data_IF_629827377233
#
_entry.id   IF_629827377233
#
_cell.length_a   1.000
_cell.length_b   1.000
_cell.length_c   1.000
_cell.angle_alpha   90.00
_cell.angle_beta   90.00
_cell.angle_gamma   90.00
#
_symmetry.space_group_name_H-M   'P 1'
#
loop_
_entity.id
_entity.type
_entity.pdbx_description
1 polymer ?
#
# COMPACT_ATOMS: atom_id res chain seq x y z
N UNK A 1 -16.09 -10.45 46.57
CA UNK A 1 -15.35 -11.08 45.65
C UNK A 1 -15.88 -10.00 44.52
N UNK A 2 -14.52 -8.85 44.32
CA UNK A 2 -14.76 -7.88 43.74
C UNK A 2 -14.91 -7.89 42.26
N UNK A 3 -15.90 -7.28 41.30
CA UNK A 3 -16.19 -6.86 39.64
C UNK A 3 -14.86 -6.03 39.12
N UNK A 4 -14.00 -6.50 38.55
CA UNK A 4 -13.03 -5.94 38.14
C UNK A 4 -13.74 -5.81 37.07
N UNK A 5 -13.97 -4.08 36.85
CA UNK A 5 -14.66 -3.24 35.91
C UNK A 5 -13.79 -2.98 34.67
N UNK A 6 -13.32 -3.76 33.74
CA UNK A 6 -12.71 -3.45 32.82
C UNK A 6 -13.02 -1.77 32.22
N UNK A 7 -12.10 -1.33 32.59
CA UNK A 7 -12.21 0.12 32.08
C UNK A 7 -11.69 0.50 30.99
N UNK A 8 -12.30 0.64 29.71
CA UNK A 8 -12.53 0.57 28.68
C UNK A 8 -11.01 1.94 28.58
N UNK A 9 -9.92 1.76 28.68
CA UNK A 9 -8.54 2.63 28.23
C UNK A 9 -9.19 3.70 26.96
N UNK A 10 -8.81 4.65 26.79
CA UNK A 10 -9.51 5.06 25.68
C UNK A 10 -8.40 5.20 24.40
N UNK A 11 -8.65 4.82 23.17
CA UNK A 11 -7.93 4.68 22.17
C UNK A 11 -7.93 5.84 21.12
N UNK A 12 -7.01 6.06 20.65
CA UNK A 12 -6.58 7.65 20.20
C UNK A 12 -5.59 7.02 18.73
N UNK A 13 -6.17 7.80 17.27
CA UNK A 13 -5.66 8.17 16.63
C UNK A 13 -4.67 9.81 16.18
N UNK A 14 -3.57 9.57 15.93
CA UNK A 14 -3.01 10.67 15.75
C UNK A 14 -2.46 10.49 14.74
N UNK A 15 -2.38 12.09 14.03
CA UNK A 15 -1.83 12.13 12.72
C UNK A 15 -0.72 13.48 12.71
N UNK A 16 0.75 13.02 12.70
CA UNK A 16 1.19 14.35 12.03
C UNK A 16 0.97 15.09 11.12
N UNK A 17 1.13 16.26 11.19
CA UNK A 17 -0.04 17.26 10.49
C UNK A 17 0.92 18.60 10.43
N UNK A 18 0.29 19.10 9.00
CA UNK A 18 0.69 20.79 8.61
C UNK A 18 0.37 21.73 9.68
N UNK A 19 1.55 22.63 10.82
CA UNK A 19 1.00 23.99 11.04
C UNK A 19 -0.10 24.79 10.44
N UNK A 20 -0.01 24.64 9.14
CA UNK A 20 -0.66 25.67 8.75
C UNK A 20 -1.91 25.25 8.67
N UNK A 21 -2.40 23.80 8.56
CA UNK A 21 -4.26 23.79 9.46
C UNK A 21 -4.52 24.20 10.17
N UNK A 22 -3.67 24.22 11.69
CA UNK A 22 -4.35 25.20 12.53
C UNK A 22 -4.26 27.12 12.38
N UNK A 23 -5.85 26.31 12.07
CA UNK A 23 -6.32 28.33 11.70
C UNK A 23 -7.50 28.29 12.25
N UNK A 24 -8.18 29.64 13.49
CA UNK A 24 -8.36 29.84 14.15
C UNK A 24 -10.21 30.00 13.06
N UNK A 25 -11.02 28.97 13.53
CA UNK A 25 -12.30 28.71 13.49
C UNK A 25 -12.40 27.69 11.99
N UNK A 26 -11.59 26.88 11.21
CA UNK A 26 -11.25 25.85 10.56
C UNK A 26 -11.47 24.87 12.07
N UNK A 27 -12.13 23.63 11.23
CA UNK A 27 -12.76 22.63 11.53
C UNK A 27 -12.01 20.87 10.83
N UNK A 28 -11.85 20.09 12.01
CA UNK A 28 -11.83 18.74 11.37
C UNK A 28 -13.37 17.76 12.06
N UNK A 29 -14.08 17.11 11.65
CA UNK A 29 -14.55 16.08 11.60
C UNK A 29 -14.30 14.91 11.80
N UNK A 30 -14.70 13.67 12.20
CA UNK A 30 -14.48 12.27 12.13
C UNK A 30 -15.60 11.77 12.44
N UNK A 31 -15.46 10.50 11.43
CA UNK A 31 -16.97 9.24 12.06
C UNK A 31 -15.85 7.90 11.66
N UNK A 32 -16.54 6.88 12.59
CA UNK A 32 -16.41 5.76 12.95
C UNK A 32 -17.19 4.97 12.75
N UNK A 33 -17.17 4.19 11.19
CA UNK A 33 -18.41 3.70 10.28
C UNK A 33 -19.23 4.15 9.95
N UNK A 34 -19.10 5.36 9.55
CA UNK A 34 -20.06 6.38 9.40
C UNK A 34 -20.83 6.96 10.46
N UNK A 35 -20.72 6.75 11.96
CA UNK A 35 -20.87 7.44 13.10
C UNK A 35 -19.86 8.60 13.91
N UNK A 36 -20.55 9.74 13.48
CA UNK A 36 -19.71 10.50 14.41
C UNK A 36 -19.21 10.10 15.52
N UNK A 37 -17.56 10.40 16.01
CA UNK A 37 -16.68 10.36 16.73
C UNK A 37 -17.34 11.10 18.10
N UNK A 38 -17.26 10.23 19.12
CA UNK A 38 -17.95 10.95 20.66
C UNK A 38 -17.40 11.92 21.11
N UNK A 39 -16.07 12.16 20.86
CA UNK A 39 -15.01 13.30 20.92
C UNK A 39 -14.64 14.07 20.00
N UNK A 40 -14.81 15.30 18.98
CA UNK A 40 -14.14 15.71 17.96
C UNK A 40 -13.10 15.55 17.80
N UNK A 41 -12.43 15.43 16.52
CA UNK A 41 -11.15 15.84 16.22
C UNK A 41 -9.82 17.09 17.30
N UNK A 42 -9.16 17.08 17.28
CA UNK A 42 -8.61 18.47 18.08
C UNK A 42 -6.82 18.71 17.38
N UNK A 43 -6.81 19.63 16.84
CA UNK A 43 -5.28 19.79 16.33
C UNK A 43 -4.55 20.24 18.22
N UNK A 44 -3.82 19.83 18.39
CA UNK A 44 -2.51 19.79 19.19
C UNK A 44 -1.20 20.06 18.81
N UNK A 45 -0.32 21.25 19.69
CA UNK A 45 1.05 20.85 19.87
C UNK A 45 1.42 19.91 20.42
N UNK A 46 2.13 18.87 20.05
CA UNK A 46 2.93 17.70 20.25
C UNK A 46 3.40 18.59 21.60
N UNK A 47 3.87 17.99 22.57
CA UNK A 47 4.61 18.24 24.18
C UNK A 47 6.14 18.19 24.03
N UNK A 48 6.39 17.40 22.79
CA UNK A 48 7.76 16.78 22.56
C UNK A 48 7.88 16.52 20.90
N UNK A 49 7.36 17.49 20.59
CA UNK A 49 7.42 17.37 19.23
C UNK A 49 8.41 18.21 18.68
N UNK A 50 9.00 18.62 17.09
CA UNK A 50 9.85 19.25 16.54
C UNK A 50 9.35 20.84 16.76
N UNK A 51 9.82 22.17 16.88
CA UNK A 51 8.83 23.07 17.10
C UNK A 51 7.98 23.54 15.54
N UNK A 52 7.19 23.98 15.59
CA UNK A 52 5.87 23.74 14.79
C UNK A 52 5.27 22.78 13.44
N UNK A 53 5.76 21.36 14.68
CA UNK A 53 4.79 20.35 14.43
C UNK A 53 3.19 20.60 14.77
N UNK A 54 2.27 20.13 14.46
CA UNK A 54 1.12 19.92 14.43
C UNK A 54 0.43 18.62 14.95
N UNK A 55 -0.45 17.82 15.86
CA UNK A 55 -1.10 16.80 15.65
C UNK A 55 -2.56 16.85 15.36
N UNK A 56 -3.09 15.90 14.45
CA UNK A 56 -4.68 15.45 14.54
C UNK A 56 -4.45 14.70 15.31
N UNK A 57 -5.71 14.92 16.44
CA UNK A 57 -5.60 13.45 17.57
C UNK A 57 -7.13 13.55 17.41
N UNK A 58 -7.52 12.08 17.34
CA UNK A 58 -8.90 11.45 17.24
C UNK A 58 -8.82 10.48 18.40
N UNK A 59 -9.83 10.94 19.16
CA UNK A 59 -9.65 10.17 21.17
C UNK A 59 -11.04 9.76 20.89
N UNK A 60 -10.76 8.65 21.98
CA UNK A 60 -12.25 7.86 22.14
C UNK A 60 -13.13 7.15 21.27
N UNK A 61 -11.93 6.55 20.61
CA UNK A 61 -12.46 5.65 19.27
C UNK A 61 -13.23 4.79 19.45
N UNK A 62 -13.36 3.84 21.18
CA UNK A 62 -14.16 3.00 21.33
C UNK A 62 -14.23 1.64 21.27
N UNK A 63 -13.06 1.19 20.27
CA UNK A 63 -12.55 0.20 19.51
C UNK A 63 -12.08 -0.95 20.40
N UNK A 64 -12.21 -2.29 20.18
CA UNK A 64 -11.62 -3.32 21.07
C UNK A 64 -11.18 -4.23 19.85
N UNK A 65 -10.48 -5.22 20.18
CA UNK A 65 -10.25 -5.94 19.02
C UNK A 65 -10.56 -6.75 17.99
N UNK A 66 -12.40 -6.93 18.67
CA UNK A 66 -13.29 -7.87 17.60
C UNK A 66 -13.92 -6.60 16.92
N UNK A 67 -13.90 -5.17 17.05
CA UNK A 67 -14.46 -4.11 16.68
C UNK A 67 -13.55 -3.32 15.92
N UNK A 68 -12.61 -3.44 16.30
CA UNK A 68 -11.39 -2.40 14.97
C UNK A 68 -11.02 -3.14 13.85
N UNK A 69 -11.21 -4.61 13.76
CA UNK A 69 -11.06 -5.16 12.24
C UNK A 69 -11.89 -4.62 11.13
N UNK A 70 -11.24 -4.26 10.42
CA UNK A 70 -12.12 -3.29 9.22
C UNK A 70 -13.03 -2.40 9.20
N UNK A 71 -12.79 -1.71 10.72
CA UNK A 71 -13.51 -0.58 11.12
C UNK A 71 -12.93 0.92 9.84
N UNK A 72 -13.71 1.37 10.03
CA UNK A 72 -13.26 2.91 8.80
C UNK A 72 -13.98 3.92 9.67
N UNK A 73 -12.26 5.08 10.21
CA UNK A 73 -11.95 5.94 10.42
C UNK A 73 -12.16 6.68 9.46
N UNK A 74 -13.00 7.83 9.16
CA UNK A 74 -12.92 8.93 7.75
C UNK A 74 -12.59 10.20 8.56
N UNK A 75 -11.97 11.60 7.72
CA UNK A 75 -12.13 13.06 8.13
C UNK A 75 -12.33 13.25 7.67
N UNK A 76 -13.14 14.50 7.82
CA UNK A 76 -13.62 15.70 6.88
C UNK A 76 -13.01 16.80 7.53
N UNK A 77 -12.09 17.78 6.29
CA UNK A 77 -11.84 18.54 6.73
C UNK A 77 -12.37 20.08 6.19
N UNK A 78 -12.40 21.28 7.02
CA UNK A 78 -13.31 22.11 7.03
C UNK A 78 -12.59 23.59 7.18
N UNK A 79 -12.63 24.02 6.16
CA UNK A 79 -11.83 25.77 5.77
C UNK A 79 -12.86 26.48 7.23
N UNK A 80 -12.05 27.43 7.71
CA UNK A 80 -13.03 28.65 8.29
C UNK A 80 -13.68 29.53 7.39
N UNK A 81 -14.47 30.39 7.86
CA UNK A 81 -15.71 31.11 7.14
C UNK A 81 -14.42 31.88 5.84
N UNK A 82 -13.56 32.44 5.97
CA UNK A 82 -12.30 33.14 5.51
C UNK A 82 -11.70 32.04 4.25
N UNK A 83 -12.46 30.74 4.16
CA UNK A 83 -11.61 30.10 3.58
C UNK A 83 -10.35 29.22 3.49
N UNK A 84 -10.05 29.69 4.72
CA UNK A 84 -8.70 29.85 5.58
C UNK A 84 -8.50 28.14 6.36
N UNK A 85 -7.05 27.74 6.34
CA UNK A 85 -7.05 26.12 6.55
C UNK A 85 -7.15 25.36 5.94
N UNK A 86 -6.67 23.76 5.68
CA UNK A 86 -6.40 22.65 5.30
C UNK A 86 -7.76 21.97 4.88
N UNK A 87 -7.92 22.09 3.51
CA UNK A 87 -9.12 21.23 2.78
C UNK A 87 -8.87 20.09 2.02
N UNK A 88 -7.66 19.93 1.46
CA UNK A 88 -7.33 18.76 0.89
C UNK A 88 -6.58 17.84 1.98
N UNK A 89 -6.08 16.07 1.92
CA UNK A 89 -4.75 16.23 2.52
C UNK A 89 -3.42 15.97 1.94
N UNK A 90 -3.44 16.71 1.05
CA UNK A 90 -2.18 17.17 0.72
C UNK A 90 -1.63 18.09 1.61
N UNK A 91 -2.61 19.36 1.45
CA UNK A 91 -2.43 20.31 2.86
C UNK A 91 -2.48 19.97 3.77
N UNK A 92 -2.92 19.02 4.35
CA UNK A 92 -2.88 18.28 5.74
C UNK A 92 -1.73 17.77 5.65
N UNK A 93 -1.22 17.26 5.43
CA UNK A 93 -0.20 16.10 5.26
C UNK A 93 1.13 16.38 4.37
N UNK A 94 1.91 17.86 4.87
CA UNK A 94 3.06 18.27 3.78
C UNK A 94 4.24 18.24 5.13
N UNK A 95 4.53 17.13 5.57
CA UNK A 95 5.97 16.77 6.32
C UNK A 95 6.98 17.12 5.46
N UNK A 96 7.90 17.43 5.63
CA UNK A 96 9.23 17.52 5.23
C UNK A 96 9.80 16.20 4.66
N UNK A 97 10.32 15.63 3.34
CA UNK A 97 10.65 14.36 3.45
C UNK A 97 9.77 13.24 2.55
N UNK A 98 8.42 13.66 2.81
CA UNK A 98 7.46 13.07 1.46
C UNK A 98 6.54 13.73 0.71
N UNK A 99 6.04 12.95 -0.16
CA UNK A 99 5.42 13.22 -1.25
C UNK A 99 4.10 14.42 -0.01
N UNK A 100 3.43 15.23 -0.91
CA UNK A 100 1.80 15.94 -0.87
C UNK A 100 1.08 14.97 -0.19
N UNK A 101 0.67 14.57 0.91
CA UNK A 101 -0.74 13.75 1.08
C UNK A 101 0.05 12.73 2.05
N UNK A 102 0.84 12.52 1.88
CA UNK A 102 1.68 12.00 3.26
C UNK A 102 1.53 11.92 4.78
N UNK A 103 0.82 11.28 5.14
CA UNK A 103 0.84 11.47 6.44
C UNK A 103 1.22 10.66 7.58
N UNK A 104 2.36 10.75 8.39
CA UNK A 104 2.65 9.80 9.62
C UNK A 104 1.09 9.77 10.67
N UNK A 105 0.99 8.60 11.09
CA UNK A 105 0.00 7.85 12.11
C UNK A 105 0.53 7.29 12.91
N UNK A 106 0.11 7.61 14.30
CA UNK A 106 0.10 6.55 15.12
C UNK A 106 -0.99 6.46 15.92
N UNK A 107 -1.18 5.25 16.42
CA UNK A 107 -2.13 4.66 17.50
C UNK A 107 -1.70 4.05 18.42
N UNK A 108 -2.47 5.03 19.80
CA UNK A 108 -2.10 4.67 20.74
C UNK A 108 -3.21 4.72 22.32
N UNK A 109 -2.83 4.38 23.36
CA UNK A 109 -3.85 4.26 24.75
C UNK A 109 -3.39 5.47 25.48
N UNK A 110 -3.72 5.25 26.37
CA UNK A 110 -3.66 6.59 26.92
C UNK A 110 -2.37 6.95 27.79
N UNK A 111 -1.67 5.64 27.90
CA UNK A 111 -0.03 5.79 28.58
C UNK A 111 0.89 5.70 27.60
N UNK A 112 0.91 6.53 26.68
CA UNK A 112 1.66 6.18 25.50
C UNK A 112 2.24 4.67 25.34
N UNK A 113 1.95 3.88 25.70
CA UNK A 113 2.73 2.70 25.53
C UNK A 113 2.74 1.63 24.39
N UNK A 114 1.65 2.20 23.30
CA UNK A 114 1.49 1.70 21.82
C UNK A 114 1.78 2.67 20.30
N UNK A 115 3.45 2.95 19.69
CA UNK A 115 3.30 3.28 18.49
C UNK A 115 4.18 2.19 17.39
N UNK A 116 2.76 1.70 16.70
CA UNK A 116 3.44 1.63 15.28
C UNK A 116 2.78 2.82 14.36
N UNK A 117 4.25 3.27 13.69
CA UNK A 117 3.80 4.32 12.93
C UNK A 117 3.33 4.81 11.49
N UNK A 118 1.98 4.22 10.92
CA UNK A 118 1.34 4.03 9.59
C UNK A 118 1.61 5.72 8.87
N UNK A 119 2.09 5.04 7.42
CA UNK A 119 2.21 6.07 6.94
C UNK A 119 1.20 6.01 5.72
N UNK A 120 0.27 7.15 5.99
CA UNK A 120 -1.24 7.18 5.12
C UNK A 120 -1.07 7.88 3.95
N UNK A 121 -1.16 7.40 2.27
CA UNK A 121 -1.43 7.28 1.33
C UNK A 121 -2.70 7.04 0.31
N UNK A 122 -2.62 8.15 -0.70
CA UNK A 122 -4.19 7.76 -1.37
C UNK A 122 -3.92 6.20 -1.60
N UNK A 123 -5.28 5.80 -1.97
CA UNK A 123 -5.26 4.04 -2.58
C UNK A 123 -6.09 4.33 -4.20
N UNK A 124 -6.22 3.71 -5.17
CA UNK A 124 -6.64 3.48 -5.93
C UNK A 124 -8.06 3.17 -6.38
N UNK A 125 -8.99 4.13 -7.15
CA UNK A 125 -10.52 3.36 -6.74
C UNK A 125 -10.32 1.67 -7.72
N UNK A 126 -11.53 1.76 -7.24
CA UNK A 126 -11.72 0.04 -7.56
C UNK A 126 -12.06 0.04 -8.96
N UNK A 127 -11.30 -1.13 -9.97
CA UNK A 127 -11.81 -0.90 -11.41
C UNK A 127 -13.55 -1.85 -11.83
N UNK A 128 -13.98 -1.36 -12.66
CA UNK A 128 -15.28 -1.66 -13.19
C UNK A 128 -15.24 -3.54 -13.23
N UNK A 129 -16.27 -4.15 -12.96
CA UNK A 129 -16.48 -5.83 -12.94
C UNK A 129 -16.62 -5.79 -14.25
N UNK A 130 -16.09 -7.28 -14.78
CA UNK A 130 -15.28 -7.62 -15.73
C UNK A 130 -15.97 -8.22 -16.84
N UNK A 131 -16.14 -8.58 -17.93
CA UNK A 131 -17.14 -8.98 -19.20
C UNK A 131 -17.28 -10.16 -18.46
N UNK A 132 -18.26 -11.23 -19.12
CA UNK A 132 -18.43 -12.30 -19.13
C UNK A 132 -17.69 -13.25 -20.22
N UNK A 133 -17.04 -14.81 -19.58
CA UNK A 133 -16.18 -15.14 -20.14
C UNK A 133 -16.84 -16.24 -22.14
N UNK A 134 -15.74 -15.49 -23.13
CA UNK A 134 -15.85 -16.46 -24.06
C UNK A 134 -15.82 -17.76 -23.96
N UNK A 135 -16.51 -18.69 -25.33
CA UNK A 135 -16.90 -20.03 -25.20
C UNK A 135 -15.57 -20.95 -25.73
N UNK A 136 -15.51 -21.97 -24.76
CA UNK A 136 -14.29 -22.65 -25.12
C UNK A 136 -13.99 -22.79 -26.22
N UNK A 137 -12.14 -22.92 -26.56
CA UNK A 137 -11.44 -22.97 -28.26
C UNK A 137 -11.94 -24.39 -28.39
N UNK A 138 -11.67 -24.64 -29.99
CA UNK A 138 -11.81 -26.05 -30.80
C UNK A 138 -10.74 -26.59 -30.59
N UNK A 139 -10.40 -27.97 -30.64
CA UNK A 139 -8.78 -29.00 -30.63
C UNK A 139 -7.69 -28.59 -30.69
N UNK A 140 -6.46 -29.18 -30.53
CA UNK A 140 -4.82 -28.66 -30.69
C UNK A 140 -4.70 -28.90 -31.87
N UNK A 141 -4.02 -28.15 -32.66
CA UNK A 141 -3.16 -28.15 -33.87
C UNK A 141 -2.33 -29.29 -33.83
N UNK A 142 -1.40 -29.78 -34.67
CA UNK A 142 -0.58 -30.78 -34.75
C UNK A 142 0.40 -30.82 -34.49
N UNK A 143 1.69 -31.98 -34.36
CA UNK A 143 2.83 -32.01 -32.90
C UNK A 143 4.19 -30.86 -33.84
N UNK A 144 4.66 -30.27 -32.48
CA UNK A 144 5.89 -28.84 -32.45
C UNK A 144 7.10 -29.50 -32.28
N UNK A 145 7.89 -29.48 -33.44
CA UNK A 145 9.41 -29.42 -33.56
C UNK A 145 10.23 -29.28 -32.11
N UNK A 146 10.80 -30.36 -31.92
CA UNK A 146 11.64 -30.49 -30.55
C UNK A 146 12.58 -29.49 -29.80
N UNK A 147 12.35 -27.86 -30.20
CA UNK A 147 13.31 -27.04 -29.65
C UNK A 147 13.14 -27.07 -28.04
N UNK A 148 14.24 -26.32 -27.83
CA UNK A 148 14.66 -25.97 -26.18
C UNK A 148 13.76 -24.88 -25.75
N UNK A 149 12.70 -25.52 -25.09
CA UNK A 149 11.73 -24.58 -24.71
C UNK A 149 12.39 -23.82 -23.40
N UNK A 150 11.94 -22.54 -23.26
CA UNK A 150 12.33 -21.24 -22.07
C UNK A 150 10.86 -21.30 -21.94
N UNK A 151 10.34 -21.64 -20.44
CA UNK A 151 9.48 -21.28 -19.35
C UNK A 151 9.81 -20.41 -18.68
N UNK A 152 9.53 -19.25 -18.69
CA UNK A 152 10.16 -17.89 -17.79
C UNK A 152 9.01 -17.17 -17.38
N UNK A 153 9.14 -17.51 -16.13
CA UNK A 153 8.08 -16.60 -14.46
C UNK A 153 8.85 -15.46 -14.12
N UNK A 154 8.76 -14.36 -14.28
CA UNK A 154 8.91 -12.77 -14.12
C UNK A 154 8.09 -12.77 -12.60
N UNK A 155 8.69 -12.39 -11.80
CA UNK A 155 8.20 -12.44 -10.35
C UNK A 155 8.23 -11.19 -9.98
N UNK A 156 7.48 -10.56 -9.59
CA UNK A 156 7.40 -9.13 -8.40
C UNK A 156 7.27 -9.42 -6.87
N UNK A 157 8.29 -9.33 -6.45
CA UNK A 157 7.90 -10.00 -4.76
C UNK A 157 8.23 -8.72 -4.01
N UNK A 158 7.23 -9.26 -3.11
CA UNK A 158 7.40 -8.37 -1.82
C UNK A 158 8.12 -8.86 -0.64
N UNK A 159 9.28 -8.91 -0.40
CA UNK A 159 9.69 -9.30 0.58
C UNK A 159 9.87 -8.12 2.11
N UNK A 160 9.03 -8.72 3.04
CA UNK A 160 8.40 -8.00 4.27
C UNK A 160 9.68 -7.62 5.45
N UNK A 161 9.68 -7.04 5.93
CA UNK A 161 10.98 -6.97 7.18
C UNK A 161 10.28 -8.11 8.01
N UNK A 162 11.57 -7.86 9.35
CA UNK A 162 11.45 -9.46 9.79
C UNK A 162 10.49 -9.16 10.52
N UNK A 163 10.10 -7.71 11.48
CA UNK A 163 8.57 -7.87 11.97
C UNK A 163 7.80 -6.74 11.33
N UNK A 164 7.24 -7.57 10.43
CA UNK A 164 6.01 -6.90 9.40
C UNK A 164 4.67 -6.59 10.25
N UNK A 165 4.91 -5.60 10.76
CA UNK A 165 3.63 -5.13 12.42
C UNK A 165 2.59 -4.41 10.89
N UNK A 166 2.83 -3.92 10.14
CA UNK A 166 2.22 -3.35 8.75
C UNK A 166 2.01 -3.98 7.91
N UNK A 167 1.40 -5.28 7.73
CA UNK A 167 1.40 -5.46 6.68
C UNK A 167 1.01 -4.94 5.16
N UNK A 168 1.39 -4.97 4.26
CA UNK A 168 1.40 -4.20 2.61
C UNK A 168 1.26 -5.52 1.48
N UNK A 169 0.03 -5.67 0.63
CA UNK A 169 -0.26 -6.97 0.42
C UNK A 169 -0.32 -5.74 -1.40
N UNK A 170 -0.12 -6.60 -2.39
CA UNK A 170 -0.88 -6.41 -3.65
C UNK A 170 -2.17 -6.84 -3.20
N UNK A 171 -2.58 -6.22 -3.69
CA UNK A 171 -4.29 -6.24 -3.99
C UNK A 171 -4.48 -6.97 -5.70
N UNK A 172 -5.95 -7.16 -5.54
CA UNK A 172 -6.04 -7.45 -7.27
C UNK A 172 -5.99 -6.92 -8.20
N UNK A 173 -6.14 -5.11 -8.11
CA UNK A 173 -5.95 -4.13 -8.89
C UNK A 173 -4.34 -3.98 -9.62
N UNK A 174 -3.00 -3.75 -8.51
CA UNK A 174 -2.14 -3.39 -8.50
C UNK A 174 -1.73 -4.68 -8.81
N UNK A 175 -1.90 -6.06 -8.61
CA UNK A 175 -1.67 -7.14 -9.20
C UNK A 175 -1.77 -7.22 -10.66
N UNK A 176 -2.74 -6.72 -11.15
CA UNK A 176 -3.52 -6.54 -12.82
C UNK A 176 -2.66 -5.84 -13.10
N UNK A 177 -2.16 -4.29 -12.89
CA UNK A 177 -1.25 -3.47 -13.68
C UNK A 177 -0.25 -4.05 -13.41
N UNK A 178 0.53 -5.07 -12.52
CA UNK A 178 1.90 -5.51 -12.37
C UNK A 178 2.12 -6.21 -13.59
N UNK A 179 1.10 -7.35 -13.83
CA UNK A 179 0.91 -8.18 -14.88
C UNK A 179 0.96 -8.29 -16.18
N UNK A 180 0.30 -7.25 -16.18
CA UNK A 180 -0.16 -5.98 -17.97
C UNK A 180 1.27 -5.45 -18.45
N UNK A 181 1.89 -4.90 -17.13
CA UNK A 181 2.96 -3.90 -17.66
C UNK A 181 4.59 -4.56 -18.02
N UNK A 182 4.73 -6.00 -16.77
CA UNK A 182 5.71 -6.79 -17.22
C UNK A 182 4.91 -7.89 -18.56
N UNK A 183 3.71 -8.09 -18.85
CA UNK A 183 3.79 -8.77 -20.13
C UNK A 183 4.17 -8.07 -21.94
N UNK A 184 3.55 -6.90 -21.62
CA UNK A 184 3.38 -6.05 -22.47
C UNK A 184 5.14 -5.44 -22.82
N UNK A 185 6.25 -5.24 -21.95
CA UNK A 185 7.39 -5.21 -21.82
C UNK A 185 8.07 -6.39 -22.22
N UNK A 186 7.70 -7.57 -22.01
CA UNK A 186 8.21 -9.06 -22.02
C UNK A 186 8.19 -9.56 -23.29
N UNK A 187 7.02 -9.28 -23.62
CA UNK A 187 6.52 -9.31 -25.00
C UNK A 187 7.17 -8.56 -26.43
N UNK A 188 7.57 -7.17 -26.05
CA UNK A 188 7.93 -6.14 -26.89
C UNK A 188 9.80 -6.74 -26.54
N UNK A 189 10.16 -6.82 -25.69
CA UNK A 189 11.82 -7.73 -25.37
C UNK A 189 11.96 -8.83 -25.98
N UNK A 190 10.94 -9.89 -26.27
CA UNK A 190 11.11 -10.91 -27.71
C UNK A 190 11.02 -10.66 -28.13
N UNK A 191 10.39 -9.86 -29.02
CA UNK A 191 10.34 -9.06 -30.88
C UNK A 191 11.18 -8.73 -30.59
N UNK A 192 12.14 -7.52 -30.19
CA UNK A 192 13.25 -7.07 -30.50
C UNK A 192 14.41 -7.90 -30.64
N UNK A 193 14.48 -8.86 -29.64
CA UNK A 193 15.56 -10.05 -29.78
C UNK A 193 15.15 -10.85 -31.19
N UNK A 194 14.05 -10.64 -31.94
CA UNK A 194 13.88 -11.89 -32.95
C UNK A 194 13.49 -13.20 -32.23
N UNK A 195 13.28 -13.31 -31.29
CA UNK A 195 13.09 -15.00 -30.63
C UNK A 195 11.44 -15.11 -31.13
N UNK A 196 11.65 -16.66 -31.76
CA UNK A 196 10.58 -17.50 -32.58
C UNK A 196 10.95 -18.67 -32.57
N UNK A 197 10.05 -19.54 -32.97
CA UNK A 197 8.64 -19.46 -32.53
C UNK A 197 8.49 -19.25 -30.61
N UNK A 198 6.99 -18.24 -30.55
CA UNK A 198 6.48 -18.12 -28.94
C UNK A 198 5.55 -18.75 -28.88
N UNK A 199 5.88 -19.94 -28.09
CA UNK A 199 4.87 -21.33 -27.93
C UNK A 199 3.28 -20.51 -26.93
N UNK A 200 3.64 -19.80 -25.54
CA UNK A 200 3.00 -18.85 -25.19
C UNK A 200 3.41 -17.91 -24.69
N UNK A 201 2.85 -16.06 -25.47
CA UNK A 201 3.20 -15.10 -24.95
C UNK A 201 2.99 -14.71 -23.44
N UNK A 202 3.64 -14.02 -22.60
CA UNK A 202 3.34 -13.16 -21.77
C UNK A 202 2.47 -13.15 -21.35
N UNK A 203 1.35 -13.37 -20.48
CA UNK A 203 0.03 -12.48 -20.52
C UNK A 203 -0.04 -12.36 -19.30
N UNK A 204 -1.02 -11.51 -18.77
CA UNK A 204 -1.72 -11.65 -17.21
C UNK A 204 -2.77 -12.74 -16.68
N UNK A 205 -2.22 -13.56 -15.79
CA UNK A 205 -3.43 -14.68 -15.17
C UNK A 205 -3.24 -13.85 -13.72
N UNK A 206 -4.51 -14.02 -13.14
CA UNK A 206 -5.64 -13.89 -11.90
C UNK A 206 -5.35 -15.16 -10.82
N UNK A 207 -4.35 -16.42 -11.25
CA UNK A 207 -3.96 -17.63 -10.37
C UNK A 207 -2.78 -17.49 -10.02
N UNK A 208 -2.04 -16.53 -10.91
CA UNK A 208 -0.34 -16.34 -10.45
C UNK A 208 -0.11 -15.22 -9.60
N UNK A 209 -1.60 -14.97 -8.99
CA UNK A 209 -1.69 -12.85 -8.14
C UNK A 209 -1.38 -13.56 -6.44
N UNK A 210 -0.56 -13.63 -5.92
CA UNK A 210 -0.75 -13.40 -4.55
C UNK A 210 -0.27 -12.27 -3.69
N UNK A 211 -0.06 -12.01 -2.36
CA UNK A 211 -0.94 -11.10 -1.79
C UNK A 211 0.94 -10.34 -1.71
N UNK A 212 1.73 -11.31 -1.82
CA UNK A 212 2.95 -10.49 -1.95
C UNK A 212 4.26 -11.15 -3.26
N UNK A 213 3.67 -11.82 -3.93
CA UNK A 213 4.59 -12.68 -4.91
C UNK A 213 3.41 -12.12 -6.34
N UNK A 214 3.72 -11.42 -7.53
CA UNK A 214 3.15 -11.71 -8.73
C UNK A 214 4.01 -12.26 -9.90
N UNK A 215 3.16 -13.40 -10.36
CA UNK A 215 4.10 -13.95 -11.56
C UNK A 215 3.49 -13.79 -13.06
N UNK A 216 4.35 -13.76 -13.92
CA UNK A 216 3.95 -13.17 -14.82
C UNK A 216 4.64 -14.31 -15.91
N UNK A 217 4.41 -15.37 -16.57
CA UNK A 217 5.18 -16.41 -17.44
C UNK A 217 4.57 -16.46 -18.98
N UNK A 218 5.80 -16.85 -19.55
CA UNK A 218 5.98 -16.86 -21.10
C UNK A 218 6.52 -18.13 -21.52
N UNK A 219 6.19 -18.59 -22.67
CA UNK A 219 6.99 -19.84 -23.14
C UNK A 219 7.33 -19.86 -24.77
N UNK A 220 8.71 -19.43 -24.99
CA UNK A 220 9.35 -18.90 -25.84
C UNK A 220 10.89 -20.33 -26.02
N UNK A 221 11.20 -20.07 -27.56
CA UNK A 221 12.74 -20.75 -28.55
C UNK A 221 13.43 -20.26 -27.59
N UNK A 222 14.62 -20.82 -26.77
CA UNK A 222 15.65 -20.42 -26.53
C UNK A 222 16.97 -21.34 -26.80
N UNK A 223 17.11 -21.85 -28.40
CA UNK A 223 18.29 -22.43 -28.80
C UNK A 223 18.93 -21.78 -29.37
N UNK A 224 18.83 -20.46 -29.90
CA UNK A 224 19.75 -19.31 -29.92
C UNK A 224 20.40 -18.50 -28.95
N UNK A 225 21.75 -18.88 -28.61
CA UNK A 225 21.85 -18.22 -27.42
C UNK A 225 22.58 -16.97 -27.34
N UNK A 226 22.29 -16.56 -28.60
CA UNK A 226 23.33 -15.38 -28.90
C UNK A 226 21.69 -14.22 -29.25
N UNK A 227 20.22 -15.27 -29.29
CA UNK A 227 19.45 -14.22 -29.14
C UNK A 227 18.61 -14.24 -27.41
N UNK A 228 19.03 -15.18 -26.59
CA UNK A 228 18.96 -15.14 -25.21
C UNK A 228 19.97 -14.40 -25.09
N UNK A 229 20.73 -14.10 -25.58
CA UNK A 229 22.22 -12.78 -24.52
C UNK A 229 21.53 -11.55 -25.02
N UNK A 230 20.74 -10.91 -25.94
CA UNK A 230 19.98 -10.15 -26.73
C UNK A 230 18.83 -9.71 -25.53
N UNK A 231 18.22 -10.91 -25.48
CA UNK A 231 16.62 -11.07 -24.36
C UNK A 231 17.43 -10.37 -23.41
N UNK A 232 18.36 -11.51 -22.77
CA UNK A 232 19.38 -10.62 -21.36
C UNK A 232 19.48 -9.34 -21.32
N UNK A 233 20.25 -9.10 -21.84
CA UNK A 233 20.38 -7.42 -21.99
C UNK A 233 19.13 -6.56 -21.94
N UNK A 234 17.95 -6.58 -22.77
CA UNK A 234 16.73 -6.14 -22.87
C UNK A 234 16.16 -6.22 -21.68
N UNK A 235 16.23 -7.38 -20.93
CA UNK A 235 15.57 -7.52 -19.63
C UNK A 235 16.10 -6.95 -18.53
N UNK A 236 17.31 -6.97 -18.73
CA UNK A 236 18.05 -6.14 -17.75
C UNK A 236 18.01 -4.78 -17.47
N UNK A 237 17.93 -4.41 -18.75
CA UNK A 237 17.55 -2.95 -18.59
C UNK A 237 15.84 -2.28 -18.51
N UNK A 238 15.34 -3.09 -18.48
CA UNK A 238 13.63 -3.28 -17.62
C UNK A 238 13.30 -3.65 -16.57
N UNK A 239 14.64 -4.14 -15.78
CA UNK A 239 14.49 -4.44 -14.44
C UNK A 239 14.11 -3.19 -13.43
N UNK A 240 14.52 -1.89 -13.59
CA UNK A 240 14.50 -0.99 -13.07
C UNK A 240 13.15 -0.35 -13.15
N UNK A 241 12.80 -0.21 -14.40
CA UNK A 241 11.04 0.01 -14.60
C UNK A 241 9.98 -1.26 -14.10
N UNK A 242 10.59 -2.28 -14.31
CA UNK A 242 9.49 -3.48 -13.22
C UNK A 242 9.71 -3.47 -11.47
N UNK A 243 10.76 -2.86 -11.19
CA UNK A 243 10.60 -2.17 -9.44
C UNK A 243 9.83 -1.63 -9.78
N UNK A 244 9.78 -0.07 -10.43
CA UNK A 244 8.65 0.98 -10.42
C UNK A 244 7.19 0.59 -10.88
N UNK A 245 7.02 -0.78 -11.14
CA UNK A 245 5.47 -0.92 -11.52
C UNK A 245 5.47 -1.61 -10.37
N UNK A 246 6.05 -2.37 -9.46
CA UNK A 246 5.77 -3.36 -8.31
C UNK A 246 5.57 -2.43 -7.22
N UNK A 247 6.23 -0.88 -6.93
CA UNK A 247 6.78 0.20 -6.12
C UNK A 247 5.50 0.93 -6.48
N UNK A 248 4.42 0.43 -7.22
CA UNK A 248 3.40 1.77 -7.58
C UNK A 248 4.20 3.02 -8.16
N UNK A 249 5.20 3.37 -8.41
CA UNK A 249 5.51 4.09 -9.20
C UNK A 249 7.03 4.94 -8.30
N UNK A 250 7.24 4.82 -7.32
CA UNK A 250 8.03 4.86 -6.18
C UNK A 250 8.26 4.09 -4.80
N UNK A 251 9.95 3.80 -5.59
CA UNK A 251 10.35 2.46 -4.30
C UNK A 251 10.13 3.21 -2.96
N UNK A 252 10.45 4.21 -2.80
CA UNK A 252 10.10 5.09 -1.54
C UNK A 252 9.29 5.40 -0.73
N UNK A 253 7.80 4.93 -1.46
CA UNK A 253 6.58 5.10 -1.22
C UNK A 253 6.62 4.51 0.07
N UNK A 254 5.80 5.40 0.83
CA UNK A 254 5.77 4.69 2.43
C UNK A 254 5.06 3.61 2.88
N UNK A 255 4.12 3.11 2.22
CA UNK A 255 3.50 1.85 2.20
C UNK A 255 4.32 1.02 2.16
N UNK A 256 5.86 0.61 1.53
CA UNK A 256 6.90 -0.11 1.47
C UNK A 256 8.07 0.34 2.25
N UNK A 257 7.99 1.26 3.80
CA UNK A 257 8.87 1.38 4.25
C UNK A 257 8.95 -0.06 4.64
N UNK A 258 10.86 0.04 4.94
CA UNK A 258 10.69 -1.20 5.33
C UNK A 258 10.44 -3.02 4.71
N UNK A 259 10.03 -2.65 3.15
CA UNK A 259 9.96 -3.70 2.38
C UNK A 259 11.09 -3.58 1.16
N UNK A 260 11.52 -4.91 0.58
CA UNK A 260 12.61 -5.08 -0.17
C UNK A 260 11.75 -5.43 -1.45
N UNK A 261 11.15 -4.20 -2.95
CA UNK A 261 10.90 -4.94 -3.98
C UNK A 261 11.96 -5.90 -4.37
N UNK A 262 11.59 -7.17 -5.17
CA UNK A 262 12.40 -7.73 -5.79
C UNK A 262 11.78 -8.28 -7.50
N UNK A 263 12.54 -7.93 -8.00
CA UNK A 263 12.03 -8.61 -9.58
C UNK A 263 12.88 -9.51 -9.98
N UNK A 264 12.46 -10.75 -9.91
CA UNK A 264 13.22 -11.70 -10.22
C UNK A 264 12.82 -12.50 -11.78
N UNK A 265 13.34 -13.45 -12.44
CA UNK A 265 13.24 -14.55 -13.17
C UNK A 265 12.99 -15.67 -12.31
N UNK A 266 11.89 -16.45 -12.28
CA UNK A 266 12.01 -17.90 -11.70
C UNK A 266 11.69 -18.95 -12.88
N UNK A 267 11.98 -20.39 -12.13
CA UNK A 267 11.44 -21.99 -13.00
C UNK A 267 12.76 -21.75 -14.72
N UNK A 268 13.40 -21.09 -14.72
CA UNK A 268 14.56 -21.50 -16.13
C UNK A 268 15.92 -20.96 -15.86
N UNK A 269 16.65 -22.06 -16.66
CA UNK A 269 17.92 -21.71 -16.91
C UNK A 269 18.40 -20.91 -18.20
N UNK A 270 17.29 -20.49 -18.42
CA UNK A 270 17.27 -19.33 -19.71
C UNK A 270 17.48 -17.84 -19.80
N UNK A 271 17.26 -17.49 -18.65
CA UNK A 271 16.93 -15.99 -18.66
C UNK A 271 16.81 -16.20 -16.75
N UNK A 272 18.41 -15.41 -16.32
CA UNK A 272 18.33 -15.49 -14.81
C UNK A 272 18.87 -13.80 -14.53
N UNK A 273 17.53 -13.29 -14.11
CA UNK A 273 17.94 -11.69 -13.88
C UNK A 273 17.26 -11.82 -12.49
N UNK A 274 17.70 -10.34 -12.22
CA UNK A 274 17.48 -10.56 -10.88
C UNK A 274 17.95 -9.28 -10.05
N UNK A 275 17.35 -8.07 -9.63
CA UNK A 275 17.32 -6.93 -9.28
C UNK A 275 16.53 -6.96 -7.80
N UNK A 276 16.72 -5.78 -6.89
CA UNK A 276 15.98 -5.75 -5.66
C UNK A 276 16.48 -4.24 -5.36
N UNK A 277 15.43 -3.80 -4.88
CA UNK A 277 15.36 -2.22 -4.47
C UNK A 277 14.26 -2.11 -2.72
N UNK A 278 15.02 -1.21 -2.22
CA UNK A 278 14.07 -0.57 -1.27
C UNK A 278 14.54 0.71 -0.26
N UNK A 279 13.66 1.17 -0.06
CA UNK A 279 14.21 2.38 0.56
C UNK A 279 14.07 2.59 2.07
N UNK A 280 15.07 3.35 2.69
CA UNK A 280 14.64 3.95 3.98
C UNK A 280 13.85 4.97 4.30
N UNK A 281 12.95 5.38 4.59
CA UNK A 281 12.46 6.75 5.03
C UNK A 281 13.79 7.23 6.35
N UNK A 282 13.52 8.40 5.65
CA UNK A 282 14.35 9.14 7.61
C UNK A 282 13.39 8.90 8.72
N UNK A 283 13.64 8.42 9.67
CA UNK A 283 13.48 8.60 11.25
C UNK A 283 12.72 9.68 11.43
N UNK A 284 11.48 9.76 11.51
CA UNK A 284 10.61 10.75 11.69
C UNK A 284 10.73 11.00 13.77
N UNK A 285 10.80 11.64 14.52
CA UNK A 285 10.67 11.45 15.60
C UNK A 285 9.11 11.67 16.26
N UNK A 286 7.94 11.40 15.46
CA UNK A 286 7.00 11.18 15.82
C UNK A 286 6.76 10.01 15.58
N UNK A 287 6.01 8.88 16.69
CA UNK A 287 5.38 9.66 17.97
C UNK A 287 6.84 9.03 18.51
N UNK A 288 7.35 10.49 20.00
CA UNK A 288 8.35 10.12 20.82
C UNK A 288 7.65 9.40 21.97
N UNK A 289 7.92 8.28 21.78
CA UNK A 289 7.40 7.02 22.63
C UNK A 289 7.84 5.77 21.81
N UNK A 290 8.40 5.04 23.48
CA UNK A 290 9.04 3.31 23.13
C UNK A 290 7.42 2.45 22.82
N UNK A 291 7.15 2.17 21.71
CA UNK A 291 6.19 1.50 21.03
C UNK A 291 6.77 0.05 22.68
N UNK A 292 5.06 -0.22 22.97
CA UNK A 292 5.10 -2.05 23.31
C UNK A 292 4.15 -2.55 22.21
N UNK A 293 4.40 -3.52 21.51
CA UNK A 293 3.62 -4.38 20.80
C UNK A 293 3.22 -5.58 21.31
N UNK A 294 3.45 -5.68 22.41
CA UNK A 294 2.50 -7.27 23.25
C UNK A 294 1.38 -6.70 23.21
N UNK A 295 0.71 -8.15 22.90
CA UNK A 295 -1.05 -8.18 22.80
C UNK A 295 -1.34 -8.03 23.89
N UNK A 296 -2.95 -7.51 23.38
CA UNK A 296 -3.88 -6.96 24.81
C UNK A 296 -3.57 -5.43 25.10
N UNK A 297 -2.26 -4.80 24.58
CA UNK A 297 -2.22 -3.55 24.77
C UNK A 297 -3.20 -2.59 23.96
N UNK A 298 -2.64 -2.64 23.00
CA UNK A 298 -3.92 -1.97 21.47
C UNK A 298 -3.80 -2.89 20.63
N UNK A 299 -5.16 -3.21 20.06
CA UNK A 299 -5.73 -3.92 19.29
C UNK A 299 -6.09 -3.55 18.05
N UNK A 300 -5.62 -2.50 17.52
CA UNK A 300 -5.42 -1.41 15.80
C UNK A 300 -4.52 -0.97 15.64
N UNK A 301 -4.25 -0.66 13.94
CA UNK A 301 -3.39 0.08 13.74
C UNK A 301 -3.96 0.73 12.61
N UNK A 302 -3.79 1.89 12.03
CA UNK A 302 -4.28 2.59 11.04
C UNK A 302 -3.69 2.14 9.66
N UNK A 303 -4.57 1.83 8.85
CA UNK A 303 -4.08 1.27 7.20
C UNK A 303 -3.09 2.21 6.75
N UNK A 304 -1.88 2.32 5.98
CA UNK A 304 -1.09 3.17 5.21
C UNK A 304 -1.77 3.49 3.88
N UNK A 305 -3.11 3.20 3.77
CA UNK A 305 -4.05 3.87 2.73
C UNK A 305 -4.97 4.20 2.96
N UNK A 306 -5.41 5.23 2.06
CA UNK A 306 -6.81 5.91 2.42
C UNK A 306 -7.42 5.86 0.97
N UNK A 307 -8.84 6.05 0.83
CA UNK A 307 -9.52 6.60 -0.06
C UNK A 307 -10.89 7.76 0.06
N UNK A 308 -10.73 8.79 -0.93
CA UNK A 308 -11.79 9.88 -0.69
C UNK A 308 -13.03 9.53 -1.23
N UNK A 309 -14.24 9.66 -0.57
CA UNK A 309 -15.26 9.45 -0.40
C UNK A 309 -15.97 11.00 -0.89
N UNK A 310 -17.25 11.44 -0.85
CA UNK A 310 -17.91 12.04 -1.00
C UNK A 310 -18.86 12.01 0.21
N UNK A 311 -19.35 13.39 1.22
CA UNK A 311 -19.80 13.49 2.61
C UNK A 311 -21.08 12.85 2.46
N UNK A 312 -21.52 12.00 3.32
CA UNK A 312 -22.99 11.80 3.52
C UNK A 312 -23.83 12.94 4.33
N UNK A 313 -22.80 13.86 5.01
CA UNK A 313 -23.48 14.69 5.87
C UNK A 313 -23.57 15.99 5.59
N UNK A 314 -22.43 16.59 4.74
CA UNK A 314 -22.23 18.08 4.46
C UNK A 314 -22.17 18.25 3.06
N UNK A 315 -22.83 17.51 1.78
CA UNK A 315 -23.51 17.37 1.01
C UNK A 315 -22.06 17.11 0.00
N UNK A 316 -22.31 17.44 -1.35
CA UNK A 316 -21.84 16.77 -2.64
C UNK A 316 -20.02 17.20 -2.83
N UNK A 317 -19.99 18.40 -1.94
CA UNK A 317 -18.71 19.29 -2.21
C UNK A 317 -17.75 19.08 -0.96
N UNK A 318 -17.89 18.21 -0.27
CA UNK A 318 -17.10 18.05 0.87
C UNK A 318 -16.42 16.60 0.73
N UNK A 319 -15.03 16.62 0.88
CA UNK A 319 -14.50 14.97 0.67
C UNK A 319 -14.08 14.65 1.98
N UNK A 320 -14.68 13.36 2.05
CA UNK A 320 -14.32 12.71 3.65
C UNK A 320 -13.22 11.43 2.63
N UNK A 321 -11.81 11.53 4.18
CA UNK A 321 -10.20 10.79 3.46
C UNK A 321 -10.76 9.82 4.39
N UNK A 322 -11.07 8.67 4.33
CA UNK A 322 -11.43 7.56 5.15
C UNK A 322 -10.43 6.28 4.72
N UNK A 323 -10.29 5.58 6.20
CA UNK A 323 -8.99 5.01 6.47
C UNK A 323 -9.50 3.65 6.82
N UNK A 324 -9.12 2.51 6.66
CA UNK A 324 -9.15 1.25 7.40
C UNK A 324 -8.38 0.97 8.74
N UNK A 325 -9.14 0.48 9.21
CA UNK A 325 -8.36 -0.22 10.70
C UNK A 325 -7.95 -1.23 10.58
N UNK A 326 -6.99 -2.08 11.42
CA UNK A 326 -6.93 -3.39 11.28
C UNK A 326 -6.37 -3.40 12.76
N UNK A 327 -6.17 -5.03 13.12
CA UNK A 327 -5.58 -5.26 13.98
C UNK A 327 -4.34 -6.22 13.95
N UNK A 328 -4.21 -6.02 14.89
CA UNK A 328 -2.37 -6.27 15.33
C UNK A 328 -2.60 -8.02 15.09
N UNK A 329 -1.93 -8.82 14.33
CA UNK A 329 -2.36 -10.59 14.30
C UNK A 329 -1.55 -10.49 15.82
N UNK A 330 -1.80 -12.04 16.46
CA UNK A 330 -0.84 -12.22 17.34
C UNK A 330 0.05 -12.62 16.76
N UNK A 331 1.23 -12.33 18.05
CA UNK A 331 2.34 -12.64 18.28
C UNK A 331 2.55 -14.11 17.52
N UNK A 332 3.34 -14.93 16.61
CA UNK A 332 3.76 -15.98 16.83
C UNK A 332 4.36 -16.76 17.86
#
# INVERSE_FOLDING_TARGET
LSTTRSGSIPKQAQFNVSSSCLVAGASVTATLNGVPTRVGPSYDQPPLGPVGSTVLKITQLGLDPVTAQGAELCITLKPNRARQGCTTLEQLCSSPGFPAGTCTAATFDAACDCCPVSQVVQARPPPPPPPPPPPPPPSPPPAVPSYRACEVCVAAKLVPPPNDVRPYRFNAATCAAIQRNISDAMNAALNASNISPIAAPFAPNSTTCFDDTVLTCGNFNGEDLSKLERLFNEVSDLLSYFIGVASSGDICNPKLEGYTVLITTQDNICLDVSQSASCFLPNQPFPNCTCNTTQGVLPFIVSPSYYPRASPFFGSLVTEYCFTLNTLPAAA
#
